data_IF_093384181161
#
_entry.id   IF_093384181161
#
_cell.length_a   1.000
_cell.length_b   1.000
_cell.length_c   1.000
_cell.angle_alpha   90.00
_cell.angle_beta   90.00
_cell.angle_gamma   90.00
#
_symmetry.space_group_name_H-M   'P 1'
#
loop_
_entity.id
_entity.type
_entity.pdbx_description
1 polymer ?
#
# COMPACT_ATOMS: atom_id res chain seq x y z
N UNK A 1 -20.22 2.73 17.49
CA UNK A 1 -19.96 3.41 15.95
C UNK A 1 -21.29 2.90 15.52
N UNK A 2 -22.34 3.84 15.45
CA UNK A 2 -23.61 3.47 14.28
C UNK A 2 -23.07 3.97 12.56
N UNK A 3 -23.66 3.41 11.47
CA UNK A 3 -23.83 4.32 10.80
C UNK A 3 -24.43 5.40 10.58
N UNK A 4 -23.22 6.52 9.92
CA UNK A 4 -23.54 7.79 10.07
C UNK A 4 -23.70 8.44 10.92
N UNK A 5 -23.83 8.27 12.67
CA UNK A 5 -23.57 8.71 13.65
C UNK A 5 -22.69 8.93 14.39
N UNK A 6 -22.08 9.67 14.98
CA UNK A 6 -20.66 9.76 15.89
C UNK A 6 -20.68 9.08 17.47
N UNK A 7 -20.65 8.33 17.40
CA UNK A 7 -20.11 8.10 18.82
C UNK A 7 -19.52 8.69 20.01
N UNK A 8 -19.63 8.98 21.34
CA UNK A 8 -18.99 10.36 22.45
C UNK A 8 -18.01 9.98 21.96
N UNK A 9 -16.80 9.65 21.19
CA UNK A 9 -15.81 9.84 20.46
C UNK A 9 -15.10 10.45 19.64
N UNK A 10 -16.48 10.92 19.23
CA UNK A 10 -16.27 11.31 17.62
C UNK A 10 -15.81 10.43 16.80
N UNK A 11 -16.26 9.51 17.06
CA UNK A 11 -15.93 8.34 15.66
C UNK A 11 -17.30 7.79 14.90
N UNK A 12 -17.20 8.24 13.77
CA UNK A 12 -18.47 6.97 12.97
C UNK A 12 -18.17 6.58 11.75
N UNK A 13 -18.95 5.26 11.23
CA UNK A 13 -18.36 5.30 9.52
C UNK A 13 -19.44 4.81 8.86
N UNK A 14 -19.15 5.15 7.55
CA UNK A 14 -19.66 5.11 5.70
C UNK A 14 -19.50 3.50 5.48
N UNK A 15 -20.78 3.32 5.37
CA UNK A 15 -20.08 2.13 4.04
C UNK A 15 -21.65 2.23 3.00
N UNK A 16 -20.32 2.03 1.47
CA UNK A 16 -20.69 2.27 0.62
C UNK A 16 -20.36 1.19 -0.27
N UNK A 17 -21.49 0.53 -0.93
CA UNK A 17 -20.95 -0.42 -1.97
C UNK A 17 -20.59 0.12 -3.17
N UNK A 18 -19.59 -0.28 -4.00
CA UNK A 18 -18.92 0.57 -5.46
C UNK A 18 -19.91 0.69 -6.24
N UNK A 19 -21.45 0.40 -6.41
CA UNK A 19 -22.26 0.86 -7.31
C UNK A 19 -22.65 2.82 -6.95
N UNK A 20 -22.53 1.92 -5.22
CA UNK A 20 -22.86 3.84 -5.25
C UNK A 20 -22.08 4.30 -4.90
N UNK A 21 -20.47 4.63 -5.19
CA UNK A 21 -19.67 5.32 -5.04
C UNK A 21 -19.63 5.93 -6.29
N UNK A 22 -19.81 4.89 -7.17
CA UNK A 22 -19.61 4.85 -8.94
C UNK A 22 -21.26 5.85 -8.95
N UNK A 23 -22.04 6.00 -8.29
CA UNK A 23 -23.38 6.53 -8.52
C UNK A 23 -23.37 8.35 -7.97
N UNK A 24 -22.36 8.23 -6.56
CA UNK A 24 -22.35 9.41 -6.15
C UNK A 24 -21.40 10.37 -6.70
N UNK A 25 -20.42 9.71 -6.94
CA UNK A 25 -18.83 10.32 -7.44
C UNK A 25 -19.32 10.78 -8.89
N UNK A 26 -20.87 10.47 -9.44
CA UNK A 26 -20.78 10.31 -11.49
C UNK A 26 -19.96 10.27 -12.45
N UNK A 27 -19.18 8.55 -11.48
CA UNK A 27 -18.29 8.03 -12.56
C UNK A 27 -18.95 7.64 -13.50
N UNK A 28 -17.88 7.80 -14.98
CA UNK A 28 -18.69 7.32 -16.07
C UNK A 28 -18.56 6.25 -16.19
N UNK A 29 -19.55 5.23 -16.94
CA UNK A 29 -19.60 3.61 -17.16
C UNK A 29 -18.05 3.32 -17.82
N UNK A 30 -17.34 2.48 -17.43
CA UNK A 30 -15.87 1.87 -17.23
C UNK A 30 -14.70 2.39 -16.83
N UNK A 31 -15.45 3.99 -16.23
CA UNK A 31 -14.18 4.67 -15.71
C UNK A 31 -13.38 4.20 -14.51
N UNK A 32 -12.06 3.97 -13.95
CA UNK A 32 -11.25 3.17 -13.21
C UNK A 32 -12.11 1.60 -13.32
N UNK A 33 -12.22 1.00 -14.33
CA UNK A 33 -12.73 -0.38 -14.41
C UNK A 33 -12.33 -1.60 -14.02
N UNK A 34 -10.98 -1.40 -13.74
CA UNK A 34 -9.67 -2.01 -12.93
C UNK A 34 -10.45 -1.85 -11.39
N UNK A 35 -10.53 -3.07 -10.39
CA UNK A 35 -10.76 -2.96 -9.46
C UNK A 35 -9.59 -2.08 -8.26
N UNK A 36 -8.53 -2.43 -8.67
CA UNK A 36 -7.00 -1.38 -8.38
C UNK A 36 -7.13 -0.29 -8.71
N UNK A 37 -7.27 1.06 -10.21
CA UNK A 37 -7.52 2.11 -9.99
C UNK A 37 -8.42 2.52 -9.16
N UNK A 38 -9.57 2.02 -9.18
CA UNK A 38 -10.72 2.69 -8.17
C UNK A 38 -10.58 2.52 -6.80
N UNK A 39 -9.81 1.15 -6.38
CA UNK A 39 -9.51 1.86 -4.92
C UNK A 39 -8.42 2.84 -4.95
N UNK A 40 -7.41 3.05 -6.01
CA UNK A 40 -6.01 4.08 -5.93
C UNK A 40 -6.64 5.11 -5.65
N UNK A 41 -7.15 5.24 -7.36
CA UNK A 41 -7.76 7.04 -6.93
C UNK A 41 -9.06 7.17 -6.61
N UNK A 42 -9.81 6.37 -6.40
CA UNK A 42 -11.52 7.16 -5.88
C UNK A 42 -11.30 7.04 -4.66
N UNK A 43 -10.50 6.00 -3.75
CA UNK A 43 -10.60 5.81 -2.37
C UNK A 43 -9.56 6.20 -1.56
N UNK A 44 -8.52 5.59 -2.06
CA UNK A 44 -6.81 5.53 -1.43
C UNK A 44 -6.46 7.50 -1.25
N UNK A 45 -5.84 7.78 -2.65
CA UNK A 45 -5.55 9.15 -2.63
C UNK A 45 -6.31 10.25 -2.62
N UNK A 46 -7.89 10.30 -2.52
CA UNK A 46 -8.64 11.02 -1.48
C UNK A 46 -8.65 11.55 0.00
N UNK A 47 -8.36 10.02 0.12
CA UNK A 47 -8.37 10.15 2.01
C UNK A 47 -7.10 10.57 2.41
N UNK A 48 -5.97 10.01 1.85
CA UNK A 48 -4.92 10.91 1.75
C UNK A 48 -4.71 12.18 1.75
N UNK A 49 -5.17 12.77 0.60
CA UNK A 49 -5.64 14.58 0.59
C UNK A 49 -6.34 14.52 1.69
N UNK A 50 -7.20 13.91 2.14
CA UNK A 50 -7.75 14.46 3.21
C UNK A 50 -7.46 14.92 5.03
N UNK A 51 -6.52 13.32 4.94
CA UNK A 51 -5.95 13.34 6.27
C UNK A 51 -4.24 14.17 6.22
N UNK A 52 -4.13 14.74 4.77
CA UNK A 52 -3.16 15.43 5.00
C UNK A 52 -2.90 16.59 5.28
N UNK A 53 -4.69 17.15 4.43
CA UNK A 53 -5.03 18.61 4.66
C UNK A 53 -5.01 19.09 6.54
N UNK A 54 -5.12 17.80 7.18
CA UNK A 54 -5.49 18.54 8.67
C UNK A 54 -6.84 19.52 8.99
N UNK A 55 -7.30 19.26 8.34
CA UNK A 55 -9.00 19.82 8.45
C UNK A 55 -9.49 19.30 9.73
N UNK A 56 -8.68 18.47 10.85
CA UNK A 56 -9.95 18.02 12.06
C UNK A 56 -10.84 16.76 11.83
N UNK A 57 -10.29 16.37 10.61
CA UNK A 57 -11.08 15.18 10.20
C UNK A 57 -10.08 13.83 9.53
N UNK A 58 -10.20 13.00 10.20
CA UNK A 58 -9.56 11.19 9.97
C UNK A 58 -10.40 10.60 9.26
N UNK A 59 -9.61 9.94 8.27
CA UNK A 59 -10.32 9.04 7.35
C UNK A 59 -9.65 7.84 7.52
N UNK A 60 -10.22 6.66 7.83
CA UNK A 60 -9.26 5.05 7.37
C UNK A 60 -10.56 4.32 6.69
N UNK A 61 -9.85 3.70 5.56
CA UNK A 61 -10.49 2.84 4.73
C UNK A 61 -10.34 1.23 4.86
N UNK A 62 -11.73 0.66 5.41
CA UNK A 62 -11.65 -0.80 5.48
C UNK A 62 -12.54 -1.19 4.21
N UNK A 63 -12.30 -2.67 3.42
CA UNK A 63 -12.32 -2.90 2.41
C UNK A 63 -12.70 -4.06 2.51
N UNK A 64 -14.51 -4.11 2.40
CA UNK A 64 -15.42 -5.42 2.19
C UNK A 64 -15.47 -6.03 1.38
N UNK A 65 -14.65 -7.74 1.00
CA UNK A 65 -15.19 -8.34 0.15
C UNK A 65 -15.79 -9.79 -0.01
N UNK A 66 -16.41 -9.46 -1.15
CA UNK A 66 -17.48 -11.14 -1.52
C UNK A 66 -16.96 -12.00 -2.17
N UNK A 67 -16.03 -12.56 -1.67
CA UNK A 67 -15.67 -14.10 -2.01
C UNK A 67 -14.27 -13.05 -2.80
N UNK A 68 -13.91 -12.94 -4.04
CA UNK A 68 -12.63 -12.32 -4.72
C UNK A 68 -13.05 -11.37 -4.97
N UNK A 69 -14.21 -10.39 -4.96
CA UNK A 69 -14.20 -8.95 -5.58
C UNK A 69 -14.72 -8.35 -4.13
N UNK A 70 -14.12 -7.02 -4.84
CA UNK A 70 -14.05 -6.18 -3.85
C UNK A 70 -15.85 -5.21 -3.97
N UNK A 71 -16.88 -5.14 -3.08
CA UNK A 71 -18.08 -5.41 -2.76
C UNK A 71 -18.58 -3.86 -2.44
N UNK A 72 -18.23 -3.76 -0.82
CA UNK A 72 -18.01 -2.10 -0.96
C UNK A 72 -16.69 -1.43 0.01
N UNK A 73 -17.21 -0.53 0.71
CA UNK A 73 -15.77 -0.32 1.49
C UNK A 73 -16.55 0.64 2.13
N UNK A 74 -15.86 0.37 3.82
CA UNK A 74 -16.28 1.45 4.94
C UNK A 74 -15.24 2.00 5.43
N UNK A 75 -15.75 3.53 5.03
CA UNK A 75 -15.23 4.62 6.03
C UNK A 75 -15.14 4.85 7.23
N UNK A 76 -13.81 4.63 7.84
CA UNK A 76 -13.77 5.08 9.53
C UNK A 76 -13.77 6.77 9.67
N UNK A 77 -14.64 7.80 10.00
CA UNK A 77 -14.31 8.81 10.18
C UNK A 77 -13.71 9.02 11.78
N UNK A 78 -13.28 10.05 12.53
CA UNK A 78 -12.93 10.47 13.39
C UNK A 78 -12.30 12.10 13.51
N UNK A 79 -13.47 12.82 14.42
CA UNK A 79 -13.26 13.81 14.23
C UNK A 79 -11.75 14.16 15.09
N UNK A 80 -10.36 14.75 14.45
CA UNK A 80 -9.14 15.11 15.16
C UNK A 80 -8.86 16.62 16.01
N UNK A 81 -8.96 16.95 17.15
CA UNK A 81 -8.15 18.06 17.35
C UNK A 81 -6.91 18.57 16.87
N UNK A 82 -7.06 19.54 16.45
CA UNK A 82 -5.09 20.16 16.27
C UNK A 82 -4.58 19.74 17.56
N UNK A 83 -3.74 18.82 17.45
CA UNK A 83 -2.09 18.47 18.43
C UNK A 83 -3.11 16.51 18.75
N UNK A 84 -4.28 16.12 18.47
CA UNK A 84 -4.59 14.72 19.04
C UNK A 84 -3.28 14.05 18.33
N UNK A 85 -3.05 12.39 18.44
CA UNK A 85 -2.37 11.54 17.54
C UNK A 85 -2.91 11.32 16.81
N UNK A 86 -1.94 11.70 15.32
CA UNK A 86 -3.10 11.21 14.03
C UNK A 86 -2.48 9.93 13.94
N UNK A 87 -3.40 8.97 13.57
CA UNK A 87 -3.31 7.32 13.74
C UNK A 87 -2.53 7.27 12.63
N UNK A 88 -1.46 6.62 12.94
CA UNK A 88 -0.37 6.71 11.37
C UNK A 88 -1.33 5.67 10.53
N UNK A 89 -1.61 6.00 9.23
CA UNK A 89 -1.78 4.94 8.20
C UNK A 89 -1.11 3.93 7.89
N UNK A 90 -1.98 2.51 7.94
CA UNK A 90 -1.06 1.34 8.03
C UNK A 90 -0.56 1.21 6.78
N UNK A 91 0.02 2.31 5.77
CA UNK A 91 1.57 1.64 4.95
C UNK A 91 2.84 1.32 5.61
N UNK A 92 2.97 1.37 6.99
CA UNK A 92 3.69 0.27 7.67
C UNK A 92 3.62 -0.86 7.31
N UNK A 93 2.69 -1.58 7.49
CA UNK A 93 2.77 -2.77 7.39
C UNK A 93 3.46 -3.83 6.17
N UNK A 94 3.65 -3.15 5.24
CA UNK A 94 4.54 -3.69 4.25
C UNK A 94 6.06 -3.36 4.35
N UNK A 95 6.06 -1.96 4.64
CA UNK A 95 7.45 -1.35 4.72
C UNK A 95 8.04 -2.01 6.36
N UNK A 96 7.45 -1.84 7.12
CA UNK A 96 7.74 -2.92 8.90
C UNK A 96 7.85 -4.15 8.42
N UNK A 97 7.33 -4.59 7.64
CA UNK A 97 7.53 -5.96 7.11
C UNK A 97 8.72 -6.44 6.46
N UNK A 98 9.58 -5.38 5.71
CA UNK A 98 10.67 -5.46 4.78
C UNK A 98 11.70 -5.01 5.76
N UNK A 99 11.87 -4.10 7.11
CA UNK A 99 12.60 -3.55 7.51
C UNK A 99 12.60 -5.11 9.08
N UNK A 100 11.29 -5.49 9.42
CA UNK A 100 11.70 -6.27 10.23
C UNK A 100 12.42 -7.75 10.07
N UNK A 101 12.28 -8.26 8.37
CA UNK A 101 12.31 -9.28 7.83
C UNK A 101 14.32 -9.03 7.25
N UNK A 102 14.41 -7.96 7.16
CA UNK A 102 15.81 -7.68 7.01
C UNK A 102 16.63 -7.50 8.26
N UNK A 103 15.74 -6.80 9.12
CA UNK A 103 16.24 -6.78 10.30
C UNK A 103 17.03 -8.57 10.98
N UNK A 104 16.19 -9.51 11.16
CA UNK A 104 15.71 -10.72 10.75
C UNK A 104 16.80 -11.22 10.22
N UNK A 105 17.18 -11.12 9.13
CA UNK A 105 18.53 -11.70 8.47
C UNK A 105 19.61 -10.88 8.01
N UNK A 106 19.94 -9.81 8.88
CA UNK A 106 20.78 -8.80 8.68
C UNK A 106 22.07 -9.05 7.89
N UNK A 107 22.78 -9.75 8.74
CA UNK A 107 24.29 -10.75 8.18
C UNK A 107 24.31 -10.79 6.55
N UNK A 108 23.36 -11.50 6.40
CA UNK A 108 23.61 -12.11 5.22
C UNK A 108 22.59 -10.86 4.36
N UNK A 109 21.78 -10.35 4.50
CA UNK A 109 21.46 -8.98 3.84
C UNK A 109 22.24 -8.15 3.35
N UNK A 110 23.41 -7.68 4.50
CA UNK A 110 24.89 -6.98 4.34
C UNK A 110 25.48 -7.35 3.20
N UNK A 111 25.76 -9.01 3.25
CA UNK A 111 26.91 -9.95 2.61
C UNK A 111 26.08 -9.61 1.18
N UNK A 112 24.73 -10.20 0.97
CA UNK A 112 24.63 -10.04 -0.46
C UNK A 112 24.80 -8.06 -1.05
N UNK A 113 24.55 -7.48 -0.56
CA UNK A 113 24.46 -6.07 -0.81
C UNK A 113 25.56 -5.45 -0.91
N UNK A 114 26.82 -6.13 -0.75
CA UNK A 114 28.01 -6.01 -0.41
C UNK A 114 29.01 -6.34 -1.78
N UNK A 115 28.44 -7.62 -1.98
CA UNK A 115 28.34 -8.47 -3.23
C UNK A 115 27.97 -8.02 -4.25
N UNK A 116 26.39 -7.30 -4.86
CA UNK A 116 25.53 -6.60 -5.53
C UNK A 116 26.79 -5.19 -5.77
N UNK A 117 27.22 -4.50 -4.80
CA UNK A 117 27.93 -2.96 -4.77
C UNK A 117 29.43 -3.47 -5.78
N UNK A 118 29.77 -5.11 -5.48
CA UNK A 118 31.13 -5.02 -5.95
C UNK A 118 30.97 -5.61 -7.25
N UNK A 119 30.00 -5.54 -7.77
CA UNK A 119 29.35 -6.24 -9.33
C UNK A 119 29.30 -5.01 -9.97
N UNK A 120 29.94 -4.74 -11.19
CA UNK A 120 30.23 -3.82 -12.59
C UNK A 120 28.13 -3.26 -12.69
N UNK A 121 28.03 -2.44 -12.79
CA UNK A 121 26.70 -1.73 -13.14
C UNK A 121 25.79 -2.50 -13.08
N UNK A 122 24.23 -2.88 -12.67
CA UNK A 122 23.56 -3.53 -13.28
C UNK A 122 23.12 -3.26 -14.23
N UNK A 123 22.66 -4.08 -15.36
CA UNK A 123 22.44 -3.63 -17.12
C UNK A 123 21.10 -2.67 -17.33
N UNK A 124 21.62 -1.53 -18.02
CA UNK A 124 20.50 -0.78 -18.13
C UNK A 124 20.73 0.48 -17.00
N UNK A 125 20.99 0.88 -15.99
CA UNK A 125 21.38 1.77 -15.20
C UNK A 125 22.41 2.86 -15.12
N UNK A 126 23.18 2.95 -16.88
CA UNK A 126 24.32 4.18 -16.71
C UNK A 126 23.56 5.50 -16.36
N UNK A 127 22.25 5.35 -16.92
CA UNK A 127 21.75 6.74 -17.04
C UNK A 127 20.64 6.88 -15.68
N UNK A 128 20.86 6.46 -14.90
CA UNK A 128 20.19 6.86 -13.21
C UNK A 128 21.00 7.31 -12.63
N UNK A 129 20.68 8.49 -11.51
CA UNK A 129 21.34 8.70 -10.45
C UNK A 129 21.87 8.00 -9.82
N UNK A 130 22.50 8.66 -8.45
CA UNK A 130 23.40 7.24 -7.74
C UNK A 130 22.46 7.22 -6.50
N UNK A 131 21.56 8.14 -6.19
CA UNK A 131 20.20 7.65 -5.43
C UNK A 131 19.39 6.00 -6.08
N UNK A 132 19.09 6.24 -7.40
CA UNK A 132 18.07 5.43 -8.08
C UNK A 132 19.15 4.25 -8.57
N UNK A 133 20.66 4.35 -8.24
CA UNK A 133 21.46 3.45 -8.33
C UNK A 133 21.02 2.32 -7.04
N UNK A 134 21.22 2.76 -5.81
CA UNK A 134 21.19 2.55 -4.59
C UNK A 134 19.95 1.98 -4.33
N UNK A 135 18.80 2.73 -4.98
CA UNK A 135 17.76 2.15 -4.40
C UNK A 135 17.32 0.54 -5.54
N UNK A 136 18.12 0.98 -6.55
CA UNK A 136 18.03 -0.53 -7.22
C UNK A 136 18.91 -1.86 -6.59
N UNK A 137 20.22 -1.33 -5.93
CA UNK A 137 20.50 -2.79 -5.23
C UNK A 137 19.56 -3.26 -4.03
N UNK A 138 19.27 -1.76 -3.41
CA UNK A 138 19.01 -2.41 -2.00
C UNK A 138 17.44 -3.36 -2.29
N UNK A 139 16.81 -2.68 -3.59
CA UNK A 139 15.62 -3.79 -3.77
C UNK A 139 16.24 -4.90 -4.60
N UNK A 140 16.99 -5.28 -5.61
CA UNK A 140 17.67 -7.11 -5.89
C UNK A 140 18.33 -7.47 -4.31
N UNK A 141 19.01 -6.74 -3.41
CA UNK A 141 18.93 -7.57 -2.37
C UNK A 141 18.64 -8.21 -1.49
N UNK A 142 17.54 -7.35 -1.47
CA UNK A 142 16.39 -7.79 -0.95
C UNK A 142 15.46 -9.19 -1.46
N UNK A 143 15.48 -9.00 -2.55
CA UNK A 143 14.97 -9.63 -3.59
C UNK A 143 15.33 -11.07 -3.51
N UNK A 144 17.15 -10.85 -3.36
CA UNK A 144 17.96 -12.04 -3.47
C UNK A 144 17.54 -13.26 -1.62
N UNK A 145 17.94 -12.10 -0.88
CA UNK A 145 17.57 -13.06 0.02
C UNK A 145 16.45 -13.37 0.45
N UNK A 146 15.08 -13.07 0.34
CA UNK A 146 13.91 -13.66 0.16
C UNK A 146 14.09 -14.81 -1.06
N UNK A 147 14.30 -14.91 -1.97
CA UNK A 147 14.61 -15.81 -3.13
C UNK A 147 15.79 -17.13 -1.94
N UNK A 148 16.88 -16.54 -1.40
CA UNK A 148 17.14 -17.50 -0.74
C UNK A 148 16.65 -18.10 0.11
N UNK A 149 16.08 -17.32 0.98
CA UNK A 149 14.99 -18.05 2.95
C UNK A 149 13.56 -19.03 1.97
N UNK A 150 13.92 -19.08 1.16
CA UNK A 150 12.56 -19.96 0.46
C UNK A 150 11.28 -19.31 0.58
N UNK A 151 11.15 -17.76 1.16
CA UNK A 151 10.13 -17.05 0.75
C UNK A 151 9.68 -16.59 -0.68
N UNK A 152 9.58 -17.28 -1.36
CA UNK A 152 8.71 -17.58 -2.94
C UNK A 152 8.11 -16.59 -2.48
N UNK A 153 7.51 -15.69 -2.50
CA UNK A 153 6.38 -14.91 -3.22
C UNK A 153 5.77 -15.60 -3.96
N UNK A 154 4.48 -15.82 -4.15
CA UNK A 154 4.31 -16.79 -5.08
C UNK A 154 3.92 -16.29 -6.73
N UNK A 155 4.62 -16.08 -7.21
CA UNK A 155 4.93 -15.62 -8.73
C UNK A 155 4.58 -16.95 -9.47
N UNK A 156 2.64 -16.85 -10.33
CA UNK A 156 2.52 -17.61 -10.75
C UNK A 156 3.36 -18.61 -11.64
N UNK A 157 3.63 -20.04 -12.04
CA UNK A 157 4.59 -20.36 -12.82
C UNK A 157 3.70 -20.00 -14.43
N UNK A 158 4.70 -19.69 -15.51
CA UNK A 158 4.91 -19.02 -16.67
C UNK A 158 4.27 -20.54 -17.24
N UNK A 159 3.38 -20.76 -17.43
CA UNK A 159 2.57 -22.01 -18.82
C UNK A 159 3.69 -21.73 -20.04
N UNK A 160 4.84 -22.78 -20.11
CA UNK A 160 5.58 -23.15 -21.05
C UNK A 160 4.39 -23.75 -22.41
N UNK A 161 4.22 -22.81 -23.23
CA UNK A 161 3.80 -23.35 -24.53
C UNK A 161 4.44 -24.37 -25.37
N UNK A 162 4.23 -25.29 -25.23
CA UNK A 162 4.32 -26.30 -26.44
C UNK A 162 3.76 -28.08 -26.01
#
# INVERSE_FOLDING_TARGET
SRRGQADGQGRWYYELTIAELRHILKLAPGEYGRTGNMRTYVIELPITEINEAQIGLYLEPEYIRKGKYLHAVRIHCQLVKRGDPVPVQRQRQEEESEEAYIAAHRERYEAILADIRAQPELPGTGWASPAMREMAQRAEAIKRLREETGKRGRGRPRKEGR
#
